data_IF_039702151194
#
_entry.id   IF_039702151194
#
_cell.length_a   1.000
_cell.length_b   1.000
_cell.length_c   1.000
_cell.angle_alpha   90.00
_cell.angle_beta   90.00
_cell.angle_gamma   90.00
#
_symmetry.space_group_name_H-M   'P 1'
#
loop_
_entity.id
_entity.type
_entity.pdbx_description
1 polymer ?
#
# COMPACT_ATOMS: atom_id res chain seq x y z
N UNK A 1 -4.20 -0.07 -32.85
CA UNK A 1 -4.40 0.45 -31.50
C UNK A 1 -4.34 -0.39 -30.63
N UNK A 2 -3.00 -1.07 -29.91
CA UNK A 2 -3.57 -1.53 -28.43
C UNK A 2 -3.49 -0.08 -27.60
N UNK A 3 -4.63 -0.17 -27.01
CA UNK A 3 -5.09 0.93 -25.96
C UNK A 3 -3.66 0.89 -25.21
N UNK A 4 -3.22 1.86 -24.24
CA UNK A 4 -2.55 1.66 -22.90
C UNK A 4 -3.22 0.98 -21.90
N UNK A 5 -3.11 -0.19 -21.86
CA UNK A 5 -2.86 -0.85 -20.50
C UNK A 5 -1.77 -0.78 -20.07
N UNK A 6 -2.40 0.58 -18.57
CA UNK A 6 -1.56 0.52 -17.64
C UNK A 6 -0.67 -0.54 -17.20
N UNK A 7 0.50 -0.28 -16.80
CA UNK A 7 1.63 -1.41 -16.75
C UNK A 7 1.50 -1.68 -15.52
N UNK A 8 1.07 -3.61 -14.82
CA UNK A 8 0.83 -3.58 -13.42
C UNK A 8 2.24 -4.26 -13.45
N UNK A 9 2.60 -3.52 -12.21
CA UNK A 9 3.65 -3.79 -11.12
C UNK A 9 2.93 -4.84 -10.21
N UNK A 10 3.66 -6.27 -10.29
CA UNK A 10 2.95 -7.36 -9.38
C UNK A 10 3.71 -7.44 -8.44
N UNK A 11 3.20 -7.25 -6.85
CA UNK A 11 3.95 -6.92 -5.73
C UNK A 11 3.30 -8.26 -5.18
N UNK A 12 4.47 -9.03 -3.99
CA UNK A 12 4.46 -9.60 -3.10
C UNK A 12 4.52 -9.57 -2.01
N UNK A 13 3.25 -8.44 -0.63
CA UNK A 13 3.12 -8.74 0.41
C UNK A 13 3.23 -10.12 1.50
N UNK A 14 4.21 -9.91 1.93
CA UNK A 14 4.77 -11.02 2.93
C UNK A 14 5.35 -10.14 4.14
N UNK A 15 4.49 -11.37 5.30
CA UNK A 15 5.05 -10.60 6.84
C UNK A 15 5.79 -11.22 7.88
N UNK A 16 6.59 -11.26 8.56
CA UNK A 16 7.44 -11.91 9.08
C UNK A 16 6.84 -12.67 10.41
N UNK A 17 5.60 -11.93 10.94
CA UNK A 17 4.83 -12.47 12.14
C UNK A 17 2.92 -12.26 11.07
N UNK A 18 2.43 -13.32 11.66
CA UNK A 18 1.00 -13.03 11.75
C UNK A 18 0.04 -11.65 11.84
N UNK A 19 -0.35 -10.65 11.08
CA UNK A 19 -1.25 -9.39 11.15
C UNK A 19 -2.07 -9.40 10.68
N UNK A 20 -3.18 -9.23 11.31
CA UNK A 20 -4.84 -8.91 10.81
C UNK A 20 -5.11 -7.92 10.41
N UNK A 21 -6.43 -8.51 10.01
CA UNK A 21 -7.40 -7.23 9.09
C UNK A 21 -6.12 -6.23 7.74
N UNK A 22 -5.92 -7.36 7.59
CA UNK A 22 -4.83 -6.88 5.91
C UNK A 22 -5.67 -6.45 4.69
N UNK A 23 -5.49 -5.28 4.62
CA UNK A 23 -5.82 -4.31 3.80
C UNK A 23 -5.33 -3.83 2.24
N UNK A 24 -5.32 -3.91 1.13
CA UNK A 24 -5.25 -3.06 0.14
C UNK A 24 -5.56 -1.47 0.17
N UNK A 25 -5.71 -0.76 -0.08
CA UNK A 25 -5.85 0.61 -0.26
C UNK A 25 -5.51 1.85 -1.90
N UNK A 26 -6.64 1.89 -1.96
CA UNK A 26 -6.20 2.89 -2.90
C UNK A 26 -6.23 4.21 -2.24
N UNK A 27 -5.23 5.01 -2.67
CA UNK A 27 -4.61 6.70 -1.92
C UNK A 27 -5.42 7.53 -2.76
N UNK A 28 -6.03 8.67 -2.37
CA UNK A 28 -6.15 10.13 -2.92
C UNK A 28 -6.45 11.12 -2.00
N UNK A 29 -6.37 12.16 -2.84
CA UNK A 29 -6.17 13.68 -2.16
C UNK A 29 -5.09 13.73 -0.69
N UNK A 30 -4.30 13.89 -1.13
CA UNK A 30 -2.86 14.08 -0.12
C UNK A 30 -3.07 15.17 0.21
N UNK A 31 -2.73 15.25 1.71
CA UNK A 31 -2.94 16.55 2.17
C UNK A 31 -1.73 16.51 3.29
N UNK A 32 -0.73 17.49 3.93
CA UNK A 32 -0.37 18.16 5.17
C UNK A 32 -0.72 18.85 5.93
N UNK A 33 -0.75 18.35 7.30
CA UNK A 33 -0.71 19.39 8.02
C UNK A 33 -0.09 20.79 8.49
N UNK A 34 0.16 21.29 9.49
CA UNK A 34 0.78 22.23 9.86
C UNK A 34 1.98 21.77 10.88
N UNK A 35 2.31 20.98 11.17
CA UNK A 35 3.06 19.77 11.99
C UNK A 35 3.74 18.97 11.30
N UNK A 36 3.22 18.94 9.97
CA UNK A 36 4.12 18.20 8.73
C UNK A 36 3.64 16.95 8.84
N UNK A 37 2.61 16.12 9.49
CA UNK A 37 2.05 15.14 9.58
C UNK A 37 1.25 15.25 7.81
N UNK A 38 1.60 13.77 7.52
CA UNK A 38 1.02 13.79 5.81
C UNK A 38 -0.14 12.39 6.00
N UNK A 39 -1.26 12.68 5.22
CA UNK A 39 -2.91 12.34 5.40
C UNK A 39 -2.96 12.11 3.55
N UNK A 40 -3.68 10.78 3.68
CA UNK A 40 -4.29 10.69 2.28
C UNK A 40 -5.96 10.06 3.02
N UNK A 41 -6.79 10.67 2.18
CA UNK A 41 -8.01 9.49 1.74
C UNK A 41 -7.94 8.59 1.69
N UNK A 42 -8.74 7.24 1.61
CA UNK A 42 -8.32 5.89 1.50
C UNK A 42 -9.34 5.29 1.72
N UNK A 43 -9.57 4.00 0.29
CA UNK A 43 -10.67 3.59 0.13
C UNK A 43 -9.93 2.02 -0.02
N UNK A 44 -10.63 0.66 0.87
CA UNK A 44 -10.39 -0.63 0.54
C UNK A 44 -10.54 -1.11 -0.45
N UNK A 45 -9.48 -1.25 -1.50
CA UNK A 45 -10.07 -2.40 -2.62
C UNK A 45 -9.59 -3.58 -2.82
N UNK A 46 -9.33 -4.17 -1.57
CA UNK A 46 -8.96 -5.69 -1.31
C UNK A 46 -8.55 -5.66 0.71
N UNK A 47 -9.28 -7.01 1.12
CA UNK A 47 -8.93 -6.96 1.96
C UNK A 47 -8.98 -8.52 2.45
N UNK A 48 -8.23 -9.07 3.51
CA UNK A 48 -8.64 -10.30 3.94
C UNK A 48 -8.02 -10.44 5.53
N UNK A 49 -8.72 -11.21 6.10
CA UNK A 49 -8.74 -11.43 7.39
C UNK A 49 -7.79 -11.35 8.46
N UNK A 50 -6.10 -12.07 7.62
CA UNK A 50 -5.14 -12.28 8.40
C UNK A 50 -4.31 -12.49 6.93
N UNK A 51 -2.58 -11.84 7.07
CA UNK A 51 -1.77 -12.04 6.11
C UNK A 51 -0.57 -12.90 6.83
N UNK A 52 -0.24 -14.31 6.84
CA UNK A 52 1.04 -14.61 7.65
C UNK A 52 2.04 -15.26 6.78
N UNK A 53 2.78 -15.48 7.61
CA UNK A 53 4.40 -15.89 7.04
C UNK A 53 4.41 -16.76 5.61
N UNK A 54 3.31 -18.14 6.02
CA UNK A 54 3.13 -19.21 4.81
C UNK A 54 2.34 -18.74 3.82
N UNK A 55 1.39 -17.45 4.12
CA UNK A 55 0.02 -17.02 3.25
C UNK A 55 0.02 -15.49 2.54
N UNK A 56 1.49 -15.27 1.89
CA UNK A 56 1.65 -14.31 0.97
C UNK A 56 0.60 -13.84 0.11
N UNK A 57 0.36 -12.23 -0.12
CA UNK A 57 -0.96 -11.84 -0.56
C UNK A 57 0.55 -11.42 -2.04
N UNK A 58 -0.20 -12.13 -3.41
CA UNK A 58 0.45 -11.65 -4.53
C UNK A 58 -0.87 -10.44 -5.37
N UNK A 59 -0.33 -9.24 -5.37
CA UNK A 59 -1.25 -7.87 -6.06
C UNK A 59 -0.73 -7.55 -7.26
N UNK A 60 -1.69 -7.01 -7.93
CA UNK A 60 -1.23 -6.34 -9.29
C UNK A 60 -1.47 -4.90 -8.80
N UNK A 61 -0.19 -3.63 -8.95
CA UNK A 61 -0.65 -2.53 -8.50
C UNK A 61 -0.29 -1.46 -9.71
N UNK A 62 -0.96 -0.38 -9.90
CA UNK A 62 -0.56 0.86 -10.90
C UNK A 62 0.42 2.35 -9.81
N UNK A 63 1.36 2.07 -10.60
CA UNK A 63 1.81 2.98 -10.13
C UNK A 63 1.66 4.55 -10.80
N UNK A 64 1.32 5.80 -10.50
CA UNK A 64 0.88 6.61 -11.24
C UNK A 64 1.54 7.88 -10.65
N UNK A 65 2.15 8.82 -11.49
CA UNK A 65 2.91 9.73 -11.30
C UNK A 65 3.63 9.91 -10.20
N UNK A 66 4.44 11.01 -9.11
CA UNK A 66 4.74 11.32 -8.01
C UNK A 66 4.30 10.83 -6.65
N UNK A 67 2.43 10.83 -6.50
CA UNK A 67 2.02 11.21 -5.22
C UNK A 67 1.49 9.90 -5.23
N UNK A 68 1.83 9.04 -4.02
CA UNK A 68 1.16 7.87 -3.60
C UNK A 68 0.15 7.21 -4.26
N UNK A 69 -0.13 6.36 -4.59
CA UNK A 69 -1.64 5.80 -5.16
C UNK A 69 -2.18 4.78 -4.44
N UNK A 70 -1.66 3.86 -3.83
CA UNK A 70 -1.32 2.38 -3.44
C UNK A 70 -0.96 2.81 -2.13
N UNK A 71 -1.55 2.19 -1.23
CA UNK A 71 -1.69 2.15 -0.02
C UNK A 71 -1.77 -0.19 1.01
N UNK A 72 -1.16 0.12 2.21
CA UNK A 72 -1.86 -0.93 2.82
C UNK A 72 -2.21 -0.56 3.98
N UNK A 73 -3.19 -1.46 4.82
CA UNK A 73 -3.20 -1.24 6.45
C UNK A 73 -2.98 -2.68 7.06
N UNK A 74 -3.22 -2.83 8.05
CA UNK A 74 -3.22 -3.87 8.95
C UNK A 74 -3.33 -3.67 10.45
N UNK A 75 -3.32 -4.80 11.43
CA UNK A 75 -3.04 -4.42 12.66
C UNK A 75 -2.14 -5.61 13.09
N UNK A 76 -1.25 -4.68 13.74
CA UNK A 76 -0.29 -5.78 14.15
C UNK A 76 -0.25 -6.34 15.63
N UNK A 77 0.73 -6.94 16.50
CA UNK A 77 0.62 -7.64 17.09
C UNK A 77 -0.02 -6.99 18.54
N UNK A 78 0.30 -6.24 18.16
CA UNK A 78 -0.21 -5.37 19.82
C UNK A 78 -1.41 -4.72 19.82
N UNK A 79 -1.90 -4.80 18.34
CA UNK A 79 -3.28 -4.44 18.15
C UNK A 79 -3.58 -2.73 17.26
N UNK A 80 -2.59 -2.55 17.31
CA UNK A 80 -2.20 -1.14 16.76
C UNK A 80 -2.69 -1.11 15.39
N UNK A 81 -3.31 -0.21 13.85
CA UNK A 81 -3.47 -0.34 13.34
C UNK A 81 -2.43 0.41 12.79
N UNK A 82 -2.20 -0.06 11.68
CA UNK A 82 -0.64 0.40 11.03
C UNK A 82 -0.85 1.18 9.04
N UNK A 83 -0.95 2.30 8.82
CA UNK A 83 -1.46 2.69 7.42
C UNK A 83 0.58 2.87 7.14
N UNK A 84 0.25 2.48 5.40
CA UNK A 84 1.62 2.38 4.89
C UNK A 84 1.06 3.21 3.12
N UNK A 85 1.61 3.96 2.45
CA UNK A 85 1.38 3.91 1.28
C UNK A 85 2.82 3.27 0.95
N UNK A 86 2.29 2.73 -0.76
CA UNK A 86 3.48 1.90 -1.10
C UNK A 86 3.28 2.67 -2.40
N UNK A 87 4.71 2.96 -2.19
CA UNK A 87 5.34 3.72 -3.29
C UNK A 87 6.62 3.23 -4.34
N UNK A 88 7.27 3.87 -5.24
CA UNK A 88 8.41 3.20 -6.26
C UNK A 88 9.18 4.29 -6.28
N UNK A 89 10.41 4.22 -6.07
CA UNK A 89 11.27 5.12 -6.72
C UNK A 89 11.01 5.08 -8.17
N UNK A 90 10.77 6.55 -8.53
CA UNK A 90 11.15 6.53 -10.53
C UNK A 90 12.32 6.51 -10.57
N UNK A 91 13.51 6.53 -10.12
CA UNK A 91 15.27 6.79 -9.93
C UNK A 91 15.57 5.53 -10.33
N UNK A 92 15.22 4.54 -9.50
CA UNK A 92 15.51 3.34 -9.61
C UNK A 92 14.66 2.04 -9.75
N UNK A 93 13.53 2.19 -9.38
CA UNK A 93 12.10 1.38 -9.24
C UNK A 93 12.52 0.38 -7.76
N UNK A 94 12.84 1.00 -6.75
CA UNK A 94 12.91 0.55 -6.20
C UNK A 94 11.92 0.64 -4.89
N UNK A 95 11.04 -0.51 -4.45
CA UNK A 95 10.05 -0.10 -3.67
C UNK A 95 10.26 -0.20 -2.13
N UNK A 96 9.29 1.17 -1.58
CA UNK A 96 9.31 1.68 -0.04
C UNK A 96 7.91 1.70 0.34
N UNK A 97 7.83 1.61 1.82
CA UNK A 97 6.61 2.04 2.77
C UNK A 97 7.04 2.93 3.04
N UNK A 98 5.90 4.13 3.02
CA UNK A 98 5.48 5.16 4.31
C UNK A 98 4.31 5.15 4.94
N UNK A 99 4.74 5.26 5.86
CA UNK A 99 3.68 5.76 7.10
C UNK A 99 2.99 6.92 7.63
N UNK A 100 1.77 6.86 7.73
CA UNK A 100 1.19 8.09 7.30
C UNK A 100 -0.45 8.24 7.84
#
# INVERSE_FOLDING_TARGET
MVGDEESRTMLLFTAEKTVTDFKVLALSSFDFDENGNTSFSTETVYEQPELTPDRPLLAGLVFLGDIPNNGISYVDENGVEKRYAVDMSGMDGSLFLWEF
#
